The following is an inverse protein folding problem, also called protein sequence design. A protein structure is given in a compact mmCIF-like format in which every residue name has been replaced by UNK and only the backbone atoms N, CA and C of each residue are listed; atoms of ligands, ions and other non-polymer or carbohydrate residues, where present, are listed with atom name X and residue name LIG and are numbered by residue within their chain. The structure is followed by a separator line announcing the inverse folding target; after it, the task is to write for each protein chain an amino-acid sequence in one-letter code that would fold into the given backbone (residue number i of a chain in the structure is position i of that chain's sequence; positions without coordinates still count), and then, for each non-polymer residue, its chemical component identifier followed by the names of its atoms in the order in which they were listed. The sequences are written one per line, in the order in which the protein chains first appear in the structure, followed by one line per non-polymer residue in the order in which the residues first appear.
data_IF_881160351960
#
_entry.id   IF_881160351960
#
_cell.length_a   1.000
_cell.length_b   1.000
_cell.length_c   1.000
_cell.angle_alpha   90.00
_cell.angle_beta   90.00
_cell.angle_gamma   90.00
#
_symmetry.space_group_name_H-M   'P 1'
#
loop_
_entity.id
_entity.type
_entity.pdbx_description
1 polymer ?
#
# COMPACT_ATOMS: atom_id res chain seq x y z
N UNK A 1 -14.55 10.23 0.39
CA UNK A 1 -12.87 10.85 0.34
C UNK A 1 -12.42 10.90 -0.65
N UNK A 2 -11.56 12.17 -1.72
CA UNK A 2 -10.89 11.97 -2.92
C UNK A 2 -10.21 10.87 -2.91
N UNK A 3 -8.99 10.63 -1.66
CA UNK A 3 -7.86 9.23 -1.89
C UNK A 3 -8.55 7.86 -1.63
N UNK A 4 -10.04 8.13 -1.26
CA UNK A 4 -10.46 6.80 -0.88
C UNK A 4 -11.31 6.03 -2.53
N UNK A 5 -12.20 6.97 -3.27
CA UNK A 5 -12.13 7.37 -4.52
C UNK A 5 -11.08 6.31 -5.41
N UNK A 6 -9.80 7.12 -5.36
CA UNK A 6 -8.61 7.24 -6.08
C UNK A 6 -8.06 5.06 -5.90
N UNK A 7 -8.45 4.83 -4.52
CA UNK A 7 -7.34 3.47 -3.84
C UNK A 7 -8.67 2.49 -3.98
N UNK A 8 -9.58 2.85 -4.26
CA UNK A 8 -11.09 2.19 -4.53
C UNK A 8 -10.91 1.66 -5.99
N UNK A 9 -10.66 2.87 -6.49
CA UNK A 9 -10.46 2.46 -8.36
C UNK A 9 -9.32 1.47 -9.06
N UNK A 10 -8.12 1.78 -7.94
CA UNK A 10 -7.03 0.50 -7.99
C UNK A 10 -7.74 -1.08 -7.61
N UNK A 11 -8.35 -0.78 -6.39
CA UNK A 11 -8.28 -2.35 -6.18
C UNK A 11 -9.98 -2.71 -7.23
N UNK A 12 -10.81 -1.90 -7.72
CA UNK A 12 -11.59 -2.47 -8.82
C UNK A 12 -10.43 -2.96 -10.03
N UNK A 13 -9.43 -2.93 -10.27
CA UNK A 13 -8.84 -3.08 -11.57
C UNK A 13 -8.54 -2.09 -12.47
N UNK A 14 -8.83 -0.53 -12.21
CA UNK A 14 -8.94 0.53 -12.46
C UNK A 14 -10.08 1.06 -13.26
N UNK A 15 -11.25 0.48 -12.36
CA UNK A 15 -12.59 1.19 -12.62
C UNK A 15 -12.98 1.99 -11.67
N UNK A 16 -13.74 3.17 -11.95
CA UNK A 16 -13.94 4.41 -11.01
C UNK A 16 -15.67 4.46 -11.73
N UNK A 17 -16.86 4.41 -10.55
CA UNK A 17 -18.14 4.87 -11.01
C UNK A 17 -18.80 4.23 -12.53
N UNK A 18 -18.24 3.21 -12.68
CA UNK A 18 -18.90 2.41 -13.85
C UNK A 18 -17.61 2.77 -15.01
N UNK A 19 -16.78 3.58 -15.23
CA UNK A 19 -15.51 4.19 -16.33
C UNK A 19 -14.38 3.60 -16.07
N UNK A 20 -14.01 2.62 -16.93
CA UNK A 20 -12.56 2.45 -17.18
C UNK A 20 -11.79 3.53 -17.22
N UNK A 21 -10.59 3.67 -16.48
CA UNK A 21 -9.37 4.76 -16.65
C UNK A 21 -8.33 4.03 -16.66
N UNK A 22 -8.26 2.93 -16.50
CA UNK A 22 -7.13 1.70 -16.19
C UNK A 22 -6.97 0.88 -16.59
N UNK A 23 -6.28 -0.30 -17.98
CA UNK A 23 -6.81 -1.43 -17.53
C UNK A 23 -5.89 -2.37 -16.40
N UNK A 24 -6.94 -3.42 -16.11
CA UNK A 24 -6.32 -4.25 -15.06
C UNK A 24 -5.36 -4.91 -15.52
N UNK A 25 -4.81 -5.27 -16.14
CA UNK A 25 -3.34 -5.47 -16.52
C UNK A 25 -2.40 -4.45 -16.22
N UNK A 26 -2.99 -2.66 -16.78
CA UNK A 26 -2.03 -1.74 -16.06
C UNK A 26 -1.91 -1.53 -15.24
N UNK A 27 -3.10 -1.88 -14.27
CA UNK A 27 -2.83 -1.78 -12.75
C UNK A 27 -1.87 -2.55 -11.79
N UNK A 28 -1.73 -3.84 -12.79
CA UNK A 28 -1.07 -5.41 -12.78
C UNK A 28 0.16 -4.52 -11.75
N UNK A 29 0.42 -4.08 -13.68
CA UNK A 29 1.99 -3.73 -13.90
C UNK A 29 2.40 -2.51 -12.88
N UNK A 30 1.50 -1.79 -12.81
CA UNK A 30 1.92 -0.44 -11.75
C UNK A 30 2.42 -1.06 -10.49
N UNK A 31 1.72 -2.23 -10.14
CA UNK A 31 1.91 -2.52 -8.64
C UNK A 31 2.75 -3.76 -8.71
N UNK A 32 3.28 -4.30 -9.64
CA UNK A 32 4.39 -5.03 -8.91
C UNK A 32 5.79 -4.20 -9.13
N UNK A 33 6.76 -5.15 -8.58
CA UNK A 33 8.21 -4.83 -8.19
C UNK A 33 8.96 -4.75 -9.69
N UNK A 34 9.51 -3.85 -9.47
CA UNK A 34 10.11 -3.59 -10.86
C UNK A 34 11.59 -3.25 -10.54
N UNK A 35 12.07 -3.65 -9.43
CA UNK A 35 13.73 -3.29 -8.56
C UNK A 35 14.15 -4.09 -8.77
N UNK A 36 13.49 -5.46 -8.67
CA UNK A 36 13.48 -6.89 -8.03
C UNK A 36 15.27 -6.53 -6.62
N UNK A 37 16.09 -7.79 -7.29
CA UNK A 37 17.48 -7.07 -6.41
C UNK A 37 17.94 -6.23 -6.62
N UNK A 38 17.80 -5.46 -7.46
CA UNK A 38 18.53 -4.05 -7.63
C UNK A 38 17.67 -3.04 -6.61
N UNK A 39 16.77 -3.29 -5.98
CA UNK A 39 15.61 -1.99 -5.06
C UNK A 39 16.21 -2.39 -3.79
N UNK A 40 16.48 -1.16 -3.25
CA UNK A 40 17.26 -1.10 -1.78
C UNK A 40 16.42 -1.25 -0.67
N UNK A 41 15.98 -2.88 -0.45
CA UNK A 41 14.81 -3.78 0.47
C UNK A 41 15.83 -3.46 1.55
N UNK A 42 16.66 -3.31 1.76
CA UNK A 42 17.65 -3.71 3.26
C UNK A 42 18.27 -2.09 4.27
N UNK A 43 17.80 -1.14 3.00
CA UNK A 43 18.46 0.23 4.07
C UNK A 43 16.91 0.35 5.41
N UNK A 44 17.65 0.93 6.33
CA UNK A 44 17.33 1.24 7.38
C UNK A 44 15.98 2.49 7.18
N UNK A 45 16.34 3.35 6.17
CA UNK A 45 15.24 4.50 6.21
C UNK A 45 14.64 4.01 5.07
N UNK A 46 14.74 2.90 4.44
CA UNK A 46 13.31 2.34 3.06
C UNK A 46 11.84 2.17 4.11
N UNK A 47 10.94 3.01 3.56
CA UNK A 47 9.77 3.36 3.93
C UNK A 47 9.11 2.30 3.47
N UNK A 48 8.14 1.03 3.76
CA UNK A 48 7.83 1.14 5.03
C UNK A 48 8.40 -0.15 5.50
N UNK A 49 9.34 -0.68 4.86
CA UNK A 49 10.51 -1.71 5.16
C UNK A 49 11.06 -2.92 5.03
N UNK A 50 11.85 -3.67 5.08
CA UNK A 50 12.38 -4.92 4.40
C UNK A 50 10.76 -5.67 3.94
N UNK A 51 11.15 -6.12 2.78
CA UNK A 51 10.16 -6.69 2.13
C UNK A 51 9.00 -6.65 1.38
N UNK A 52 9.62 -5.18 0.98
CA UNK A 52 8.74 -4.53 -0.22
C UNK A 52 9.72 -3.82 -1.35
N UNK A 53 9.09 -4.21 -2.42
CA UNK A 53 9.75 -3.69 -3.73
C UNK A 53 8.90 -2.23 -4.30
N UNK A 54 9.45 -2.10 -5.71
CA UNK A 54 9.11 -0.82 -6.10
C UNK A 54 8.20 -1.25 -7.42
N UNK A 55 6.93 -0.15 -7.18
CA UNK A 55 6.01 -0.01 -7.91
C UNK A 55 6.28 1.17 -8.30
N UNK A 56 5.41 1.31 -9.58
CA UNK A 56 5.29 2.71 -9.85
C UNK A 56 4.82 3.52 -9.62
N UNK A 57 5.33 4.23 -8.43
CA UNK A 57 4.99 5.54 -7.30
C UNK A 57 4.27 4.56 -5.72
N UNK A 58 4.18 3.12 -6.11
CA UNK A 58 4.07 2.64 -4.60
C UNK A 58 4.82 1.79 -4.19
N UNK A 59 4.94 1.18 -2.94
CA UNK A 59 5.78 -0.35 -2.39
C UNK A 59 4.89 -1.03 -2.56
N UNK A 60 5.37 -2.16 -3.35
CA UNK A 60 4.72 -3.14 -3.18
C UNK A 60 5.14 -4.57 -2.24
N UNK A 61 4.17 -5.01 -1.31
CA UNK A 61 4.59 -6.55 -0.61
C UNK A 61 5.17 -7.87 -1.31
N UNK A 62 6.45 -7.73 -1.54
CA UNK A 62 6.79 -9.25 -2.06
C UNK A 62 7.01 -9.92 -0.99
N UNK A 63 7.23 -10.40 0.13
CA UNK A 63 7.25 -11.59 0.74
C UNK A 63 6.59 -11.81 1.66
N UNK A 64 6.03 -12.86 2.33
CA UNK A 64 5.79 -13.04 3.66
C UNK A 64 6.17 -12.68 5.12
N UNK A 65 5.63 -11.97 6.42
CA UNK A 65 6.46 -11.56 7.23
C UNK A 65 6.76 -10.66 7.21
N UNK A 66 6.81 -9.57 6.64
CA UNK A 66 7.31 -8.40 6.87
C UNK A 66 6.92 -7.72 7.99
N UNK A 67 7.58 -7.09 8.09
CA UNK A 67 7.57 -6.38 9.68
C UNK A 67 6.30 -5.80 10.27
N UNK A 68 5.17 -5.46 8.84
CA UNK A 68 4.10 -5.21 9.48
C UNK A 68 3.01 -6.46 9.37
N UNK A 69 1.68 -6.46 9.61
CA UNK A 69 0.45 -7.33 9.20
C UNK A 69 0.26 -7.17 7.23
N UNK A 70 -0.37 -7.79 6.59
CA UNK A 70 -0.64 -7.63 5.30
C UNK A 70 -0.04 -8.65 4.37
N UNK A 71 -1.12 -9.05 2.95
CA UNK A 71 -1.03 -9.97 1.99
C UNK A 71 0.75 -9.43 0.96
N UNK A 72 1.18 -10.37 0.91
CA UNK A 72 1.75 -10.60 -0.47
C UNK A 72 0.72 -9.92 -1.87
N UNK A 73 1.78 -8.69 -2.47
CA UNK A 73 1.29 -8.33 -3.63
C UNK A 73 0.07 -7.05 -2.92
N UNK A 74 -0.15 -6.85 -1.65
CA UNK A 74 -0.22 -5.25 -0.65
C UNK A 74 0.32 -4.60 -1.47
N UNK A 75 -0.35 -2.98 -2.03
CA UNK A 75 1.04 -1.86 -2.27
C UNK A 75 0.56 -0.74 -1.21
N UNK A 76 1.49 0.14 -1.00
CA UNK A 76 1.20 0.77 0.12
C UNK A 76 1.72 2.71 -0.70
N UNK A 77 1.77 3.40 -0.05
CA UNK A 77 2.29 4.85 0.11
C UNK A 77 1.95 5.24 0.91
N UNK A 78 3.13 6.42 1.77
CA UNK A 78 3.33 7.53 2.72
C UNK A 78 3.60 8.55 2.27
N UNK A 79 2.83 9.59 2.67
CA UNK A 79 3.36 10.63 2.55
C UNK A 79 4.05 11.57 3.79
N UNK A 80 4.80 12.52 3.67
CA UNK A 80 5.76 12.82 4.60
C UNK A 80 5.29 13.48 5.99
N UNK A 81 4.17 14.29 5.93
CA UNK A 81 3.31 14.68 6.91
C UNK A 81 2.59 13.64 7.82
N UNK A 82 2.92 12.73 7.54
CA UNK A 82 2.05 11.14 7.86
C UNK A 82 1.02 10.46 7.67
N UNK A 83 0.38 11.01 6.05
CA UNK A 83 -0.84 10.42 5.80
C UNK A 83 -0.42 9.24 5.21
N UNK A 84 -1.07 8.20 5.19
CA UNK A 84 -0.55 6.85 4.59
C UNK A 84 -2.32 6.18 3.72
N UNK A 85 -2.00 5.24 2.63
CA UNK A 85 -2.95 4.23 2.21
C UNK A 85 -1.99 3.57 1.82
N UNK A 86 -3.15 2.33 2.07
CA UNK A 86 -2.74 0.45 1.16
C UNK A 86 -3.94 0.37 0.07
N UNK A 87 -3.51 -0.79 -0.34
CA UNK A 87 -4.48 -1.62 -0.80
C UNK A 87 -3.84 -2.68 -1.07
N UNK A 88 -5.23 -4.10 -0.40
CA UNK A 88 -4.98 -5.60 -0.22
C UNK A 88 -5.61 -6.20 -0.99
N UNK A 89 -5.37 -6.00 -1.94
CA UNK A 89 -6.56 -7.11 -3.34
C UNK A 89 -6.78 -8.77 -2.38
N UNK A 90 -6.14 -9.38 -1.80
CA UNK A 90 -5.97 -10.23 -0.84
C UNK A 90 -7.70 -10.39 -0.41
N UNK A 91 -8.08 -9.44 0.90
CA UNK A 91 -8.73 -9.12 1.48
C UNK A 91 -9.54 -7.91 1.10
N UNK A 92 -10.03 -7.57 -0.01
CA UNK A 92 -10.59 -6.77 -0.68
C UNK A 92 -10.79 -5.22 -0.14
N UNK A 93 -9.85 -4.93 0.17
CA UNK A 93 -9.24 -4.30 1.31
C UNK A 93 -8.49 -2.51 0.53
N UNK A 94 -9.37 -1.49 1.09
CA UNK A 94 -7.83 -0.37 1.23
C UNK A 94 -8.44 0.23 2.44
N UNK A 95 -7.60 0.68 2.64
CA UNK A 95 -7.55 2.00 3.68
C UNK A 95 -6.55 3.59 3.77
N UNK A 96 -6.83 4.41 4.10
CA UNK A 96 -6.80 5.83 3.58
C UNK A 96 -6.98 6.44 5.59
N UNK A 97 -5.24 7.00 5.57
CA UNK A 97 -5.16 6.98 6.93
C UNK A 97 -4.63 8.99 6.71
N UNK A 98 -5.49 9.59 7.36
CA UNK A 98 -5.41 11.00 6.82
C UNK A 98 -4.82 11.74 7.96
N UNK A 99 -3.47 12.07 8.26
CA UNK A 99 -2.76 12.33 9.63
C UNK A 99 -2.14 13.96 9.62
N UNK A 100 -1.87 14.87 10.04
CA UNK A 100 -0.31 15.95 10.13
C UNK A 100 0.28 15.72 11.49
N UNK A 101 1.24 14.93 11.71
CA UNK A 101 1.91 14.26 12.88
C UNK A 101 3.48 13.63 12.05
N UNK A 102 4.23 14.53 11.38
CA UNK A 102 5.09 14.39 10.80
C UNK A 102 6.47 13.72 11.51
N UNK A 103 6.52 14.09 13.06
CA UNK A 103 7.25 13.41 13.87
C UNK A 103 7.12 11.95 14.10
N UNK A 104 5.87 11.52 14.03
CA UNK A 104 5.24 10.17 14.48
C UNK A 104 4.58 9.29 13.73
N UNK A 105 4.88 9.78 12.33
CA UNK A 105 4.41 8.96 10.65
C UNK A 105 4.52 7.78 10.85
N UNK A 106 5.72 7.08 11.51
CA UNK A 106 5.97 5.80 10.96
C UNK A 106 5.11 4.87 12.19
N UNK A 107 5.39 5.21 13.78
CA UNK A 107 4.57 4.77 14.29
C UNK A 107 2.85 4.62 14.27
N UNK A 108 2.66 5.66 13.75
CA UNK A 108 0.85 5.81 13.53
C UNK A 108 0.98 4.97 12.14
N UNK A 109 1.59 4.94 11.39
CA UNK A 109 1.38 3.79 10.36
C UNK A 109 1.32 2.63 10.46
N UNK A 110 2.28 2.22 11.94
CA UNK A 110 2.13 0.76 12.14
C UNK A 110 1.05 0.29 13.04
N UNK A 111 0.90 1.19 13.56
CA UNK A 111 -0.23 0.87 14.82
C UNK A 111 -1.70 0.73 14.13
N UNK A 112 -1.82 2.17 13.16
CA UNK A 112 -3.60 1.46 12.73
C UNK A 112 -3.70 0.60 11.58
N UNK A 113 -2.28 -0.14 10.67
CA UNK A 113 -2.44 -1.02 9.80
C UNK A 113 -2.33 -2.21 11.07
N UNK A 114 -1.94 -2.21 12.19
CA UNK A 114 -1.76 -3.50 12.95
C UNK A 114 -3.55 -3.87 13.61
N UNK A 115 -3.91 -2.45 13.92
CA UNK A 115 -5.18 -2.52 14.55
C UNK A 115 -6.18 -2.92 13.39
N UNK A 116 -6.29 -2.19 11.93
CA UNK A 116 -7.06 -2.42 11.30
C UNK A 116 -6.95 -4.13 10.45
N UNK A 117 -5.97 -4.68 10.71
CA UNK A 117 -5.67 -6.46 9.81
C UNK A 117 -6.53 -7.14 11.06
N UNK A 118 -5.86 -6.90 12.64
CA UNK A 118 -6.29 -7.58 13.73
C UNK A 118 -7.86 -7.59 13.89
N UNK A 119 -8.69 -6.62 12.99
CA UNK A 119 -10.45 -6.40 13.42
C UNK A 119 -10.80 -6.63 12.32
N UNK A 120 -10.14 -7.79 11.13
CA UNK A 120 -10.71 -8.37 9.57
C UNK A 120 -11.17 -9.77 10.55
N UNK A 121 -12.51 -9.35 9.90
CA UNK A 121 -12.92 -11.46 11.12
C UNK A 121 -13.46 -12.01 9.45
N UNK A 122 -13.63 -13.48 9.56
CA UNK A 122 -13.79 -14.42 8.88
C UNK A 122 -15.12 -14.16 8.39
#
# INVERSE_FOLDING_TARGET
MDFANFAQMLLNGGKSNGTRLLGPETVAYMSSDHLGPLGNRSDRGYTPGVGYGNGFGFYVRVVPGAPFLGNVGEYYKGGYAGTCFWIDPKEDLIAVFMVSAPAHRVTYRHIIKTMIYQAIED
#
